data_IF_068033491771
#
_entry.id   IF_068033491771
#
_cell.length_a   1.000
_cell.length_b   1.000
_cell.length_c   1.000
_cell.angle_alpha   90.00
_cell.angle_beta   90.00
_cell.angle_gamma   90.00
#
_symmetry.space_group_name_H-M   'P 1'
#
loop_
_entity.id
_entity.type
_entity.pdbx_description
1 polymer ?
#
# COMPACT_ATOMS: atom_id res chain seq x y z
N UNK A 1 -18.85 -12.32 -18.42
CA UNK A 1 -18.41 -11.06 -18.46
C UNK A 1 -16.99 -10.29 -19.22
N UNK A 2 -17.54 -9.13 -19.74
CA UNK A 2 -16.03 -8.77 -20.78
C UNK A 2 -15.16 -7.62 -19.54
N UNK A 3 -13.99 -7.52 -20.12
CA UNK A 3 -12.91 -6.63 -19.35
C UNK A 3 -13.82 -5.57 -18.61
N UNK A 4 -14.88 -4.46 -19.52
CA UNK A 4 -15.71 -3.51 -18.84
C UNK A 4 -16.06 -3.65 -17.48
N UNK A 5 -17.14 -4.95 -17.56
CA UNK A 5 -17.92 -5.84 -16.42
C UNK A 5 -16.76 -5.83 -15.08
N UNK A 6 -16.07 -6.32 -15.45
CA UNK A 6 -15.17 -7.03 -14.46
C UNK A 6 -14.46 -5.55 -13.33
N UNK A 7 -13.95 -4.91 -14.27
CA UNK A 7 -13.40 -3.42 -14.28
C UNK A 7 -14.42 -2.64 -13.42
N UNK A 8 -15.71 -2.25 -13.57
CA UNK A 8 -16.63 -1.47 -13.18
C UNK A 8 -17.35 -2.45 -11.96
N UNK A 9 -17.22 -3.52 -11.92
CA UNK A 9 -17.51 -4.44 -10.17
C UNK A 9 -16.22 -4.55 -9.69
N UNK A 10 -15.05 -4.12 -10.17
CA UNK A 10 -14.08 -3.92 -8.70
C UNK A 10 -13.84 -2.43 -8.57
N UNK A 11 -13.79 -1.78 -8.98
CA UNK A 11 -14.02 -0.75 -8.83
C UNK A 11 -15.20 -0.25 -7.94
N UNK A 12 -16.28 -0.50 -7.96
CA UNK A 12 -17.86 -0.38 -7.43
C UNK A 12 -17.40 -0.79 -5.73
N UNK A 13 -17.14 -2.19 -5.96
CA UNK A 13 -16.43 -2.88 -4.31
C UNK A 13 -15.51 -2.18 -3.64
N UNK A 14 -14.18 -2.12 -4.55
CA UNK A 14 -13.47 -1.01 -3.49
C UNK A 14 -13.77 0.30 -3.13
N UNK A 15 -14.58 0.87 -3.77
CA UNK A 15 -15.09 2.28 -3.15
C UNK A 15 -16.41 2.21 -2.29
N UNK A 16 -17.13 1.11 -2.26
CA UNK A 16 -17.73 0.57 -0.79
C UNK A 16 -17.25 0.24 0.18
N UNK A 17 -16.03 -0.38 0.28
CA UNK A 17 -14.94 -1.08 1.35
C UNK A 17 -14.79 0.15 1.46
N UNK A 18 -13.90 1.15 0.75
CA UNK A 18 -13.26 2.34 1.51
C UNK A 18 -14.12 3.26 2.22
N UNK A 19 -15.66 3.27 1.46
CA UNK A 19 -16.68 3.80 2.39
C UNK A 19 -17.23 3.48 3.48
N UNK A 20 -16.98 2.35 3.95
CA UNK A 20 -17.25 1.34 4.86
C UNK A 20 -15.69 1.54 5.95
N UNK A 21 -14.60 2.04 5.80
CA UNK A 21 -13.58 2.29 6.54
C UNK A 21 -13.61 4.10 7.13
N UNK A 22 -14.06 4.70 6.26
CA UNK A 22 -14.00 6.20 6.49
C UNK A 22 -14.97 6.92 5.57
N UNK A 23 -14.55 8.23 5.54
CA UNK A 23 -14.98 9.02 5.07
C UNK A 23 -14.22 9.25 3.06
N UNK A 24 -14.94 8.72 2.15
CA UNK A 24 -13.30 8.57 1.24
C UNK A 24 -13.93 10.08 0.61
N UNK A 25 -12.27 10.48 0.06
CA UNK A 25 -12.77 11.77 -0.76
C UNK A 25 -12.96 11.19 -2.14
N UNK A 26 -13.87 12.23 -2.48
CA UNK A 26 -14.50 12.44 -3.99
C UNK A 26 -13.30 12.39 -5.41
N UNK A 27 -12.08 13.07 -4.38
CA UNK A 27 -11.15 12.82 -5.55
C UNK A 27 -9.95 11.58 -5.56
N UNK A 28 -9.61 11.19 -6.58
CA UNK A 28 -8.15 10.58 -6.48
C UNK A 28 -6.81 11.06 -7.12
N UNK A 29 -5.71 11.03 -6.28
CA UNK A 29 -4.74 11.37 -6.30
C UNK A 29 -4.07 10.36 -7.79
N UNK A 30 -3.81 11.60 -8.61
CA UNK A 30 -3.09 10.27 -9.86
C UNK A 30 -2.38 11.65 -10.45
N UNK A 31 -0.91 10.83 -11.10
CA UNK A 31 -0.27 11.90 -12.44
C UNK A 31 -1.01 12.46 -13.29
N UNK A 32 -0.25 13.76 -13.77
CA UNK A 32 -1.09 14.35 -14.75
C UNK A 32 -0.79 13.38 -16.38
N UNK A 33 0.61 12.94 -16.08
CA UNK A 33 0.82 11.74 -16.72
C UNK A 33 1.32 10.75 -16.52
N UNK A 34 0.63 9.89 -16.78
CA UNK A 34 1.38 8.22 -16.57
C UNK A 34 2.56 8.18 -16.38
N UNK A 35 3.55 7.50 -15.30
CA UNK A 35 4.47 7.04 -15.20
C UNK A 35 4.86 5.96 -16.45
N UNK A 36 4.30 5.16 -16.47
CA UNK A 36 4.55 3.86 -17.68
C UNK A 36 4.68 4.31 -18.66
N UNK A 37 4.30 5.85 -19.16
CA UNK A 37 4.64 6.48 -20.46
C UNK A 37 6.35 6.91 -20.28
N UNK A 38 6.87 7.14 -19.05
CA UNK A 38 8.01 7.25 -18.97
C UNK A 38 9.22 6.04 -18.54
N UNK A 39 8.80 5.15 -18.49
CA UNK A 39 9.66 4.15 -18.15
C UNK A 39 9.19 3.53 -16.78
N UNK A 40 8.21 3.81 -16.57
CA UNK A 40 7.60 3.53 -14.76
C UNK A 40 6.70 2.05 -15.18
N UNK A 41 6.70 2.06 -13.96
CA UNK A 41 6.08 0.41 -14.18
C UNK A 41 4.18 0.52 -14.77
N UNK A 42 4.22 -0.17 -15.47
CA UNK A 42 2.73 -0.64 -15.62
C UNK A 42 1.80 -1.40 -14.89
N UNK A 43 0.87 -0.44 -14.19
CA UNK A 43 -0.25 -0.74 -13.38
C UNK A 43 -1.04 -1.40 -14.46
N UNK A 44 -1.77 -2.45 -13.87
CA UNK A 44 -3.29 -2.97 -14.66
C UNK A 44 -4.09 -1.80 -15.23
N UNK A 45 -4.72 -1.96 -16.12
CA UNK A 45 -5.51 -0.95 -16.83
C UNK A 45 -5.04 0.17 -16.96
N UNK A 46 -3.48 0.70 -16.60
CA UNK A 46 -2.70 1.91 -16.61
C UNK A 46 -3.45 2.73 -15.37
N UNK A 47 -4.36 2.09 -14.69
CA UNK A 47 -4.87 3.35 -13.11
C UNK A 47 -3.99 3.29 -12.49
N UNK A 48 -2.95 4.32 -12.09
CA UNK A 48 -2.15 4.75 -10.97
C UNK A 48 -2.85 5.64 -10.04
N UNK A 49 -3.97 5.30 -9.64
CA UNK A 49 -4.72 6.55 -8.60
C UNK A 49 -4.35 6.23 -6.81
N UNK A 50 -4.23 7.53 -6.03
CA UNK A 50 -4.56 6.71 -4.54
C UNK A 50 -5.40 7.74 -4.36
N UNK A 51 -6.22 6.81 -2.91
CA UNK A 51 -7.46 7.26 -1.84
C UNK A 51 -6.71 8.20 -1.16
N UNK A 52 -7.92 9.09 -0.87
CA UNK A 52 -7.96 9.49 0.58
C UNK A 52 -9.20 9.42 1.38
N UNK A 53 -8.84 8.64 2.40
CA UNK A 53 -10.44 8.09 3.60
C UNK A 53 -9.66 8.73 4.43
N UNK A 54 -10.93 10.02 5.37
CA UNK A 54 -10.54 10.20 5.81
C UNK A 54 -11.61 9.80 7.51
N UNK A 55 -10.82 9.40 8.66
CA UNK A 55 -11.41 9.02 9.90
C UNK A 55 -11.50 10.53 11.21
N UNK A 56 -12.18 10.27 12.44
CA UNK A 56 -11.86 11.35 13.12
C UNK A 56 -10.52 11.70 13.35
N UNK A 57 -9.59 10.26 13.25
CA UNK A 57 -7.73 10.73 13.89
C UNK A 57 -7.47 10.10 13.21
N UNK A 58 -7.67 9.81 11.82
CA UNK A 58 -6.73 9.13 11.02
C UNK A 58 -7.07 9.70 9.69
N UNK A 59 -5.82 9.81 8.65
CA UNK A 59 -6.05 9.98 6.98
C UNK A 59 -5.42 8.70 6.73
N UNK A 60 -5.81 7.91 6.23
CA UNK A 60 -5.63 6.51 5.10
C UNK A 60 -5.81 6.97 3.74
N UNK A 61 -4.35 6.52 3.21
CA UNK A 61 -4.06 5.99 1.83
C UNK A 61 -3.92 5.08 1.40
N UNK A 62 -4.84 4.48 -0.03
CA UNK A 62 -4.98 3.48 -0.31
C UNK A 62 -4.64 3.51 -2.40
N UNK A 63 -3.74 2.26 -2.64
CA UNK A 63 -3.68 2.11 -3.87
C UNK A 63 -5.31 2.10 -4.46
N UNK A 64 -5.73 2.12 -5.62
CA UNK A 64 -6.41 2.03 -6.85
C UNK A 64 -6.44 1.70 -7.87
N UNK A 65 -5.89 0.26 -8.48
CA UNK A 65 -5.65 -0.36 -9.34
C UNK A 65 -4.76 -1.49 -9.95
N UNK A 66 -4.22 -1.70 -8.32
CA UNK A 66 -3.02 -2.71 -8.39
C UNK A 66 -3.65 -4.12 -8.15
N UNK A 67 -5.13 -4.03 -8.46
CA UNK A 67 -5.88 -5.15 -8.33
C UNK A 67 -6.86 -4.71 -9.87
N UNK A 68 -6.99 -3.97 -10.51
CA UNK A 68 -7.55 -3.92 -11.40
C UNK A 68 -6.95 -4.93 -12.49
N UNK A 69 -8.42 -5.65 -13.20
CA UNK A 69 -7.96 -6.74 -14.13
C UNK A 69 -7.04 -5.99 -15.18
N UNK A 70 -6.23 -7.18 -15.67
CA UNK A 70 -5.44 -6.49 -17.09
C UNK A 70 -5.77 -5.56 -18.33
N UNK A 71 -5.46 -4.77 -18.66
CA UNK A 71 -6.31 -4.56 -19.71
C UNK A 71 -6.20 -5.13 -21.15
N UNK A 72 -5.35 -6.79 -21.08
CA UNK A 72 -5.67 -7.40 -21.98
C UNK A 72 -6.52 -8.18 -21.87
N UNK A 73 -7.30 -8.33 -20.73
CA UNK A 73 -8.03 -9.64 -20.21
C UNK A 73 -8.96 -10.08 -21.31
N UNK A 74 -9.82 -9.38 -21.89
CA UNK A 74 -10.27 -10.12 -23.17
C UNK A 74 -9.78 -10.56 -24.63
N UNK A 75 -8.41 -10.59 -24.40
CA UNK A 75 -7.54 -11.26 -25.38
C UNK A 75 -6.50 -11.87 -25.05
N UNK A 76 -6.26 -12.31 -23.73
CA UNK A 76 -5.65 -12.82 -22.78
C UNK A 76 -5.58 -13.80 -22.06
N UNK A 77 -6.00 -15.04 -22.03
CA UNK A 77 -6.84 -16.06 -21.45
C UNK A 77 -6.10 -16.57 -20.09
N UNK A 78 -4.50 -15.82 -20.22
CA UNK A 78 -3.66 -16.16 -19.17
C UNK A 78 -4.08 -15.25 -17.73
N UNK A 79 -4.52 -14.19 -18.36
CA UNK A 79 -5.20 -13.35 -17.35
C UNK A 79 -6.95 -12.84 -16.87
N UNK A 80 -7.43 -13.71 -17.21
CA UNK A 80 -8.94 -13.75 -17.26
C UNK A 80 -9.23 -14.29 -15.56
N UNK A 81 -8.07 -15.09 -14.88
CA UNK A 81 -8.39 -14.95 -13.65
C UNK A 81 -7.83 -14.48 -12.56
N UNK A 82 -7.39 -13.45 -12.85
CA UNK A 82 -6.40 -12.76 -12.03
C UNK A 82 -7.45 -10.95 -11.84
N UNK A 83 -7.50 -10.49 -11.03
CA UNK A 83 -7.37 -9.22 -10.41
C UNK A 83 -6.23 -8.50 -10.44
N UNK A 84 -5.34 -8.21 -11.50
CA UNK A 84 -4.39 -7.45 -11.48
C UNK A 84 -3.06 -8.28 -10.91
N UNK A 85 -2.64 -7.31 -9.59
CA UNK A 85 -1.78 -7.70 -9.01
C UNK A 85 -1.93 -8.57 -7.73
N UNK A 86 -3.52 -8.78 -7.28
CA UNK A 86 -4.51 -9.43 -6.41
C UNK A 86 -4.08 -8.84 -5.20
N UNK A 87 -4.01 -7.31 -5.25
CA UNK A 87 -3.98 -6.49 -3.77
C UNK A 87 -4.45 -4.97 -3.72
N UNK A 88 -4.86 -4.46 -3.16
CA UNK A 88 -4.04 -2.72 -2.65
C UNK A 88 -3.20 -2.90 -1.15
N UNK A 89 -2.50 -1.97 -1.72
CA UNK A 89 -2.11 -1.23 -0.37
C UNK A 89 -3.53 -0.12 0.50
N UNK A 90 -2.21 0.01 1.61
CA UNK A 90 -2.82 0.75 2.30
C UNK A 90 -1.89 1.12 3.28
N UNK A 91 -1.89 2.55 4.10
CA UNK A 91 -1.29 3.46 4.96
C UNK A 91 -2.08 4.39 5.88
N UNK A 92 -2.41 4.06 7.03
CA UNK A 92 -2.86 5.06 7.72
C UNK A 92 -1.91 6.16 8.85
N UNK A 93 -2.35 7.24 8.82
CA UNK A 93 -1.15 8.07 9.43
C UNK A 93 -2.30 9.03 10.29
N UNK A 94 -1.83 9.79 11.52
CA UNK A 94 -2.87 10.86 12.03
C UNK A 94 -3.04 11.71 11.18
N UNK A 95 -4.32 12.36 11.44
CA UNK A 95 -5.32 12.94 10.63
C UNK A 95 -4.60 14.45 10.14
N UNK A 96 -4.22 14.01 9.29
CA UNK A 96 -4.16 15.22 7.93
C UNK A 96 -4.97 16.96 8.62
N UNK A 97 -5.00 17.87 9.27
CA UNK A 97 -5.86 18.97 9.41
C UNK A 97 -5.46 19.55 7.52
N UNK A 98 -6.71 19.78 6.77
CA UNK A 98 -6.98 20.47 5.89
C UNK A 98 -6.76 19.37 4.76
N UNK A 99 -7.35 18.00 4.79
CA UNK A 99 -7.19 16.85 4.00
C UNK A 99 -6.46 16.49 2.83
N UNK A 100 -7.01 16.19 1.79
CA UNK A 100 -6.65 15.68 0.57
C UNK A 100 -5.51 16.70 0.06
N UNK A 101 -5.52 17.78 0.64
CA UNK A 101 -4.24 19.03 -0.02
C UNK A 101 -3.03 19.10 0.82
N UNK A 102 -3.11 18.80 2.13
CA UNK A 102 -2.10 18.33 2.72
C UNK A 102 -1.84 17.60 2.73
N UNK A 103 -2.29 16.37 2.55
CA UNK A 103 -2.05 14.87 2.08
C UNK A 103 -0.51 14.83 1.18
N UNK A 104 -1.49 15.32 -0.04
CA UNK A 104 -0.51 15.38 -1.35
C UNK A 104 1.07 16.28 -1.17
N UNK A 105 1.11 17.17 0.29
CA UNK A 105 2.56 17.62 0.84
C UNK A 105 3.16 17.08 1.63
N UNK A 106 2.19 15.87 1.77
CA UNK A 106 3.05 15.01 3.16
C UNK A 106 4.45 14.32 2.48
N UNK A 107 5.22 13.72 3.53
CA UNK A 107 6.09 12.74 3.68
C UNK A 107 5.42 11.43 3.25
N UNK A 108 4.61 11.01 4.19
CA UNK A 108 3.63 9.86 4.35
C UNK A 108 3.43 9.26 2.66
N UNK A 109 2.52 9.97 1.81
CA UNK A 109 2.39 9.61 0.48
C UNK A 109 3.27 9.45 -0.32
N UNK A 110 4.59 10.63 -0.01
CA UNK A 110 5.76 10.00 -0.94
C UNK A 110 6.16 8.49 -1.05
N UNK A 111 6.43 8.30 0.39
CA UNK A 111 6.48 6.96 1.01
C UNK A 111 5.66 5.95 0.09
N UNK A 112 4.55 6.29 0.52
CA UNK A 112 3.16 5.21 -0.37
C UNK A 112 3.25 5.00 -1.81
N UNK A 113 3.32 6.24 -2.13
CA UNK A 113 3.48 6.55 -3.86
C UNK A 113 4.79 5.59 -4.64
N UNK A 114 5.64 5.65 -3.70
CA UNK A 114 7.24 5.21 -4.15
C UNK A 114 7.14 3.40 -4.35
N UNK A 115 6.69 3.37 -2.65
CA UNK A 115 6.39 1.69 -2.19
C UNK A 115 5.36 1.00 -3.79
N UNK A 116 4.38 1.39 -4.17
CA UNK A 116 3.19 1.37 -4.80
C UNK A 116 3.60 1.31 -6.14
N UNK A 117 5.11 1.59 -6.73
CA UNK A 117 5.31 1.16 -7.61
C UNK A 117 6.55 0.30 -7.85
N UNK A 118 7.23 0.13 -6.30
CA UNK A 118 7.91 -1.20 -6.25
C UNK A 118 7.32 -2.57 -6.48
N UNK A 119 5.78 -2.40 -5.78
CA UNK A 119 4.93 -3.19 -5.81
C UNK A 119 4.45 -3.33 -6.80
N UNK A 120 4.40 -2.40 -7.79
CA UNK A 120 3.96 -2.99 -9.35
C UNK A 120 4.91 -3.48 -10.26
N UNK A 121 6.09 -2.85 -9.79
CA UNK A 121 7.26 -3.57 -10.86
C UNK A 121 7.40 -5.22 -10.26
N UNK A 122 6.40 -5.91 -9.08
CA UNK A 122 7.06 -7.71 -9.01
C UNK A 122 5.55 -7.86 -8.91
N UNK A 123 5.72 -8.70 -9.80
CA UNK A 123 4.22 -9.68 -10.37
C UNK A 123 4.08 -10.60 -9.12
N UNK A 124 4.97 -11.43 -8.85
CA UNK A 124 5.11 -11.69 -7.40
C UNK A 124 4.44 -11.52 -5.97
N UNK A 125 4.42 -10.27 -6.23
CA UNK A 125 4.12 -9.72 -4.92
C UNK A 125 3.18 -10.63 -3.42
N UNK A 126 2.16 -11.04 -4.40
CA UNK A 126 1.11 -11.48 -3.36
C UNK A 126 1.79 -12.93 -3.53
N UNK A 127 2.52 -13.68 -3.91
CA UNK A 127 3.00 -15.40 -3.45
C UNK A 127 3.76 -15.18 -2.35
N UNK A 128 4.72 -14.23 -2.56
CA UNK A 128 5.48 -13.63 -1.62
C UNK A 128 5.06 -13.40 -0.12
N UNK A 129 3.92 -12.32 0.13
CA UNK A 129 3.37 -12.61 1.10
C UNK A 129 2.52 -14.03 1.18
N UNK A 130 2.14 -14.57 0.48
CA UNK A 130 1.55 -15.76 0.90
C UNK A 130 2.36 -16.75 1.64
N UNK A 131 3.89 -17.12 1.16
CA UNK A 131 4.77 -17.52 1.75
C UNK A 131 5.31 -17.37 3.00
N UNK A 132 5.60 -15.93 2.95
CA UNK A 132 6.04 -14.67 4.40
C UNK A 132 5.65 -14.38 5.18
N UNK A 133 4.41 -14.24 5.02
CA UNK A 133 3.37 -13.39 6.04
C UNK A 133 4.36 -11.78 5.27
N UNK A 134 5.09 -11.62 6.22
CA UNK A 134 5.54 -10.38 6.02
C UNK A 134 6.68 -9.81 4.88
N UNK A 135 6.54 -9.02 4.72
CA UNK A 135 7.59 -8.43 3.18
C UNK A 135 8.15 -7.39 3.89
N UNK A 136 9.35 -6.88 3.56
CA UNK A 136 9.89 -5.39 4.09
C UNK A 136 11.33 -5.16 2.54
N UNK A 137 10.54 -3.50 2.49
CA UNK A 137 11.41 -2.95 1.16
C UNK A 137 11.95 -2.02 1.97
N UNK A 138 13.04 -1.67 1.28
CA UNK A 138 13.88 -0.57 1.93
C UNK A 138 13.49 0.44 0.54
N UNK A 139 13.44 1.94 0.88
CA UNK A 139 13.03 2.86 -0.13
C UNK A 139 14.55 4.06 -0.01
N UNK A 140 15.06 4.36 -0.80
CA UNK A 140 15.66 5.80 -1.37
C UNK A 140 15.25 6.45 -1.84
N UNK A 141 14.59 7.65 -1.10
CA UNK A 141 13.86 9.54 -1.02
C UNK A 141 14.28 10.13 0.14
N UNK A 142 14.57 11.13 -1.20
CA UNK A 142 14.88 12.33 -0.63
C UNK A 142 13.82 13.31 0.23
N UNK A 143 14.57 14.21 1.00
CA UNK A 143 13.48 15.30 1.82
C UNK A 143 12.23 14.83 2.70
N UNK A 144 13.08 13.34 3.14
CA UNK A 144 12.00 12.35 3.79
C UNK A 144 13.01 12.90 5.49
N UNK A 145 11.78 12.94 7.03
CA UNK A 145 12.33 13.53 8.14
C UNK A 145 13.59 12.21 8.38
N UNK A 146 14.87 13.02 8.89
CA UNK A 146 16.00 12.45 9.23
C UNK A 146 15.47 11.21 10.13
N UNK A 147 14.42 11.00 11.42
CA UNK A 147 14.65 10.20 11.94
C UNK A 147 14.17 9.05 11.78
N UNK A 148 13.43 9.29 10.06
CA UNK A 148 12.77 7.85 9.13
C UNK A 148 13.94 7.08 8.36
N UNK A 149 15.23 8.13 8.14
CA UNK A 149 16.47 7.49 6.96
C UNK A 149 17.30 7.53 7.77
N UNK A 150 17.81 6.20 7.24
CA UNK A 150 19.26 5.39 7.98
C UNK A 150 20.43 5.94 7.57
N UNK A 151 21.74 5.23 7.53
CA UNK A 151 23.19 6.70 7.47
C UNK A 151 23.24 6.01 5.81
N UNK A 152 22.89 5.58 5.39
CA UNK A 152 22.66 4.89 3.71
C UNK A 152 21.52 5.63 2.98
N UNK A 153 20.53 7.04 3.34
CA UNK A 153 19.99 8.02 3.26
C UNK A 153 18.61 6.43 2.74
N UNK A 154 18.66 5.76 3.96
CA UNK A 154 17.47 4.64 3.27
C UNK A 154 16.10 4.73 4.43
N UNK A 155 14.52 4.55 3.39
CA UNK A 155 14.31 4.21 4.99
C UNK A 155 13.14 2.62 4.41
N UNK A 156 12.89 2.72 5.53
CA UNK A 156 12.24 0.40 5.75
C UNK A 156 10.75 1.11 6.06
N UNK A 157 9.95 -0.15 5.30
CA UNK A 157 9.04 -0.26 4.89
C UNK A 157 8.36 -1.87 5.25
N UNK A 158 7.48 -2.15 6.19
CA UNK A 158 6.98 -3.29 6.62
C UNK A 158 5.54 -3.75 5.70
N UNK A 159 5.33 -4.74 5.12
CA UNK A 159 4.22 -5.31 4.84
C UNK A 159 3.15 -6.31 5.27
N UNK A 160 2.26 -6.40 5.28
CA UNK A 160 1.30 -7.26 6.17
C UNK A 160 0.79 -7.54 7.35
N UNK A 161 1.50 -6.24 8.12
CA UNK A 161 0.99 -6.09 9.56
C UNK A 161 -0.94 -6.23 9.33
N UNK A 162 -1.19 -7.22 10.32
CA UNK A 162 -2.62 -7.00 10.68
C UNK A 162 -3.42 -6.13 11.28
N UNK A 163 -4.59 -5.41 10.65
CA UNK A 163 -5.26 -4.06 12.01
C UNK A 163 -6.75 -4.33 11.52
N UNK A 164 -7.00 -3.96 12.74
CA UNK A 164 -8.45 -3.44 13.30
C UNK A 164 -9.34 -2.56 11.79
N UNK A 165 -8.22 -1.55 11.58
CA UNK A 165 -9.06 -0.58 10.87
C UNK A 165 -9.56 -0.89 9.42
N UNK A 166 -8.94 -2.03 8.68
CA UNK A 166 -9.17 -2.23 7.28
C UNK A 166 -9.49 -3.86 7.10
N UNK A 167 -10.28 -4.23 7.14
CA UNK A 167 -10.41 -5.76 6.82
C UNK A 167 -8.84 -6.29 6.06
N UNK A 168 -8.73 -7.81 5.75
CA UNK A 168 -7.43 -8.14 5.28
C UNK A 168 -7.42 -8.40 3.72
N UNK A 169 -8.75 -8.86 3.34
CA UNK A 169 -9.01 -9.22 2.16
C UNK A 169 -10.46 -8.61 1.39
N UNK A 170 -10.32 -8.51 -0.05
CA UNK A 170 -11.34 -7.97 -0.86
C UNK A 170 -12.17 -9.57 -1.67
N UNK A 171 -13.43 -9.63 -1.61
CA UNK A 171 -13.69 -10.54 -2.84
C UNK A 171 -13.76 -9.19 -3.88
N UNK A 172 -13.54 -9.84 -5.22
CA UNK A 172 -14.18 -9.04 -5.99
C UNK A 172 -14.38 -9.92 -7.07
N UNK A 173 -14.59 -9.58 -8.32
CA UNK A 173 -14.92 -9.90 -9.60
C UNK A 173 -14.21 -11.83 -10.44
N UNK A 174 -13.08 -11.45 -10.28
CA UNK A 174 -12.48 -12.70 -10.46
C UNK A 174 -11.85 -13.75 -9.33
N UNK A 175 -11.17 -13.14 -8.35
CA UNK A 175 -10.83 -13.64 -7.37
C UNK A 175 -10.61 -12.67 -5.70
N UNK A 176 -10.04 -13.35 -4.61
CA UNK A 176 -10.43 -12.35 -3.47
C UNK A 176 -8.71 -11.62 -3.64
N UNK A 177 -9.06 -10.44 -3.42
CA UNK A 177 -7.53 -10.08 -3.30
C UNK A 177 -7.02 -9.54 -1.93
N UNK A 178 -5.82 -9.16 -1.78
CA UNK A 178 -5.31 -8.92 -0.53
C UNK A 178 -5.69 -7.22 -0.40
N UNK A 179 -5.96 -6.82 1.23
CA UNK A 179 -5.86 -5.29 1.63
C UNK A 179 -4.50 -5.60 3.06
N UNK A 180 -3.44 -5.24 2.07
CA UNK A 180 -2.15 -5.13 2.83
C UNK A 180 -1.79 -3.74 3.71
N UNK A 181 -1.61 -4.06 4.83
CA UNK A 181 -0.89 -2.75 5.46
C UNK A 181 0.52 -2.19 5.48
N UNK A 182 1.22 -0.92 5.30
CA UNK A 182 2.21 -0.55 5.21
C UNK A 182 2.44 0.11 6.23
N UNK A 183 3.48 -0.26 6.95
CA UNK A 183 3.83 0.09 8.37
C UNK A 183 5.61 0.81 7.66
N UNK A 184 5.62 1.72 7.94
CA UNK A 184 6.82 2.49 8.03
C UNK A 184 7.80 2.28 8.88
N UNK A 185 9.06 1.37 9.11
CA UNK A 185 9.92 1.30 9.94
C UNK A 185 10.77 2.85 10.21
N UNK A 186 10.84 2.88 11.63
CA UNK A 186 12.15 3.32 12.43
C UNK A 186 13.86 3.22 11.72
N UNK A 187 15.02 3.98 11.97
CA UNK A 187 15.99 3.47 11.48
C UNK A 187 16.67 1.96 11.82
N UNK A 188 16.30 1.86 13.67
CA UNK A 188 16.98 0.76 14.24
C UNK A 188 15.78 -0.31 14.07
N UNK A 189 14.87 -0.43 13.63
CA UNK A 189 13.99 -1.45 13.51
C UNK A 189 14.10 -2.01 11.69
N UNK A 190 14.44 -1.14 10.64
CA UNK A 190 15.25 -1.67 9.50
C UNK A 190 16.93 -2.10 9.85
N UNK A 191 17.27 -1.51 11.13
CA UNK A 191 18.79 -2.44 11.10
C UNK A 191 18.37 -3.94 11.51
N UNK A 192 17.49 -4.10 12.34
CA UNK A 192 16.99 -5.36 13.43
C UNK A 192 16.69 -6.40 11.91
N UNK A 193 16.19 -5.70 11.24
CA UNK A 193 15.24 -6.51 9.82
C UNK A 193 16.69 -7.29 9.07
N UNK A 194 17.79 -6.24 9.06
CA UNK A 194 18.76 -6.25 7.93
C UNK A 194 19.74 -7.37 8.29
N UNK A 195 20.23 -7.20 10.01
CA UNK A 195 20.69 -8.43 10.93
C UNK A 195 20.59 -9.66 10.76
N UNK A 196 18.91 -9.79 11.45
CA UNK A 196 18.48 -11.00 11.32
C UNK A 196 17.34 -11.61 10.56
N UNK A 197 17.06 -11.16 9.25
CA UNK A 197 16.85 -11.33 7.92
C UNK A 197 15.19 -11.83 8.12
N UNK A 198 14.87 -12.98 7.63
CA UNK A 198 13.50 -13.31 7.77
C UNK A 198 13.41 -13.13 9.21
N UNK A 199 13.75 -13.90 10.41
CA UNK A 199 13.45 -14.64 11.28
C UNK A 199 13.15 -12.59 12.32
N UNK A 200 14.20 -12.01 11.93
CA UNK A 200 14.33 -10.56 12.44
C UNK A 200 12.69 -10.00 11.51
N UNK A 201 12.47 -9.52 10.58
CA UNK A 201 10.83 -9.52 10.18
C UNK A 201 9.88 -10.06 10.91
N UNK A 202 9.75 -11.35 11.32
CA UNK A 202 8.86 -11.93 12.02
C UNK A 202 8.84 -11.37 12.98
N UNK A 203 9.73 -11.29 14.57
CA UNK A 203 9.91 -10.71 15.25
C UNK A 203 9.54 -9.37 15.81
N UNK A 204 9.87 -8.80 14.50
CA UNK A 204 9.68 -7.34 14.31
C UNK A 204 8.13 -7.18 14.31
N UNK A 205 7.83 -7.69 13.31
CA UNK A 205 6.21 -7.95 13.11
C UNK A 205 4.93 -8.23 14.40
N UNK A 206 6.15 -9.21 14.98
CA UNK A 206 4.78 -9.65 16.25
C UNK A 206 5.01 -8.31 17.26
N UNK A 207 6.10 -7.58 17.66
CA UNK A 207 5.95 -6.62 18.31
C UNK A 207 5.62 -5.69 18.50
N UNK A 208 5.45 -4.94 16.87
CA UNK A 208 4.03 -4.18 16.43
C UNK A 208 3.23 -4.34 16.79
N UNK A 209 2.42 -5.90 16.36
CA UNK A 209 0.98 -6.22 16.61
C UNK A 209 1.18 -5.83 18.06
N UNK A 210 1.67 -5.83 19.19
CA UNK A 210 1.65 -5.67 20.77
C UNK A 210 1.30 -4.19 20.78
N UNK A 211 1.99 -3.30 20.13
CA UNK A 211 2.07 -2.18 20.37
C UNK A 211 0.69 -1.08 20.06
N UNK A 212 -0.26 -0.85 20.91
CA UNK A 212 -1.59 -0.12 20.25
C UNK A 212 -1.37 1.07 19.04
N UNK A 213 -2.05 0.83 18.08
CA UNK A 213 -1.96 1.47 16.99
C UNK A 213 -0.59 1.70 16.16
N UNK A 214 -0.25 0.59 16.36
CA UNK A 214 0.77 -0.33 15.53
C UNK A 214 1.23 0.34 13.96
N UNK A 215 -0.17 0.14 13.56
CA UNK A 215 -0.61 0.36 11.91
C UNK A 215 -0.62 1.44 11.69
N UNK A 216 -0.53 2.57 12.50
CA UNK A 216 -0.31 3.88 12.20
C UNK A 216 0.40 4.62 12.02
N UNK A 217 1.14 5.10 11.00
CA UNK A 217 2.39 5.46 10.89
C UNK A 217 2.52 7.22 11.66
N UNK A 218 3.18 6.65 12.34
CA UNK A 218 3.54 8.74 12.98
C UNK A 218 4.90 8.69 13.88
N UNK A 219 5.86 9.97 13.73
CA UNK A 219 6.99 9.53 14.14
C UNK A 219 7.41 9.88 15.49
N UNK A 220 5.96 10.12 15.79
CA UNK A 220 6.23 9.66 17.60
C UNK A 220 5.96 7.96 18.43
N UNK A 221 5.89 6.96 17.29
CA UNK A 221 5.91 5.92 17.80
C UNK A 221 7.56 5.01 18.04
N UNK A 222 7.70 5.04 19.01
CA UNK A 222 9.11 4.75 19.63
C UNK A 222 9.33 3.49 18.76
N UNK A 223 10.44 3.09 18.25
CA UNK A 223 10.82 1.84 18.31
C UNK A 223 10.85 0.28 18.88
N UNK A 224 9.94 -0.55 18.55
CA UNK A 224 9.92 -1.62 19.63
C UNK A 224 10.95 -2.64 19.62
N UNK A 225 12.11 -2.08 18.69
CA UNK A 225 13.32 -3.12 18.83
C UNK A 225 14.59 -1.88 19.97
#
# INVERSE_FOLDING_TARGET
>A
MKYDDHFDLACKKRNELWKSVGDLDDYVIAGAINPAFFGGPRWPSLRQAFLCIETPDLTIMATDGLSDPYDDFDTNPSNQVYNGLGLELYMAAPRKQGGLTELMKSWELRIFQNLAQQVASNPNIVSMLDEYTFLSISLFLDGLPESLVNDKGETGVLLGLKSKLVPDTLELSLETIRLVNVTVLTPAELAYIIADGGQGRIELAEKLMKVEHSEVVSMDRPSVV
#
